data_IF_355946369323
#
_entry.id   IF_355946369323
#
_cell.length_a   1.000
_cell.length_b   1.000
_cell.length_c   1.000
_cell.angle_alpha   90.00
_cell.angle_beta   90.00
_cell.angle_gamma   90.00
#
_symmetry.space_group_name_H-M   'P 1'
#
loop_
_entity.id
_entity.type
_entity.pdbx_description
1 polymer ?
#
# COMPACT_ATOMS: atom_id res chain seq x y z
N UNK A 1 3.79 -8.31 -0.90
CA UNK A 1 3.36 -7.14 -0.70
C UNK A 1 2.44 -6.68 -2.15
N UNK A 2 1.90 -7.72 -2.90
CA UNK A 2 0.77 -7.04 -3.55
C UNK A 2 -0.32 -7.63 -2.87
N UNK A 3 -0.79 -9.21 -1.89
CA UNK A 3 -1.45 -9.53 -1.44
C UNK A 3 -1.85 -8.36 -0.14
N UNK A 4 -0.96 -7.77 0.49
CA UNK A 4 -1.26 -6.35 1.20
C UNK A 4 -1.88 -5.65 0.72
N UNK A 5 -1.43 -5.08 -0.38
CA UNK A 5 -2.37 -4.02 -1.10
C UNK A 5 -3.62 -4.08 -1.76
N UNK A 6 -4.02 -5.98 -2.36
CA UNK A 6 -5.14 -5.88 -3.00
C UNK A 6 -6.36 -6.18 -1.53
N UNK A 7 -5.60 -6.42 0.10
CA UNK A 7 -6.38 -6.43 1.03
C UNK A 7 -6.46 -4.98 1.37
N UNK A 8 -5.86 -3.99 1.29
CA UNK A 8 -6.11 -2.37 1.25
C UNK A 8 -7.59 -2.51 0.47
N UNK A 9 -6.82 -2.35 -0.77
CA UNK A 9 -8.12 -1.93 -1.69
C UNK A 9 -9.20 -2.82 -1.36
N UNK A 10 -9.34 -4.06 -1.18
CA UNK A 10 -11.41 -4.30 -0.65
C UNK A 10 -11.31 -4.04 0.39
N UNK A 11 -10.45 -3.83 1.49
CA UNK A 11 -11.27 -2.58 3.31
C UNK A 11 -11.73 -1.27 2.50
N UNK A 12 -11.34 -1.00 1.62
CA UNK A 12 -11.43 0.67 1.12
C UNK A 12 -12.26 0.47 0.66
N UNK A 13 -12.67 -0.25 -0.54
CA UNK A 13 -13.63 -0.67 -1.69
C UNK A 13 -15.16 -1.05 -0.95
N UNK A 14 -15.11 -1.78 0.63
CA UNK A 14 -15.97 -2.79 0.82
C UNK A 14 -17.54 -1.80 1.53
N UNK A 15 -17.28 -0.70 1.84
CA UNK A 15 -17.90 0.03 2.68
C UNK A 15 -19.10 0.68 1.63
N UNK A 16 -18.48 1.40 0.19
CA UNK A 16 -19.29 1.80 -1.00
C UNK A 16 -20.04 0.90 -1.24
N UNK A 17 -19.89 -0.54 -1.63
CA UNK A 17 -20.36 -1.30 -2.34
C UNK A 17 -21.44 -1.89 -1.57
N UNK A 18 -20.72 -2.50 -0.04
CA UNK A 18 -21.88 -3.24 1.20
C UNK A 18 -22.47 -2.12 2.51
N UNK A 19 -22.88 -0.94 1.92
CA UNK A 19 -23.27 -0.20 3.08
C UNK A 19 -23.71 -0.37 4.84
N UNK A 20 -23.63 -2.02 5.09
CA UNK A 20 -24.23 -2.47 6.05
C UNK A 20 -23.10 -2.41 7.41
N UNK A 21 -23.36 -2.48 8.50
CA UNK A 21 -22.94 -1.95 10.04
C UNK A 21 -21.64 -3.25 10.16
N UNK A 22 -22.09 -4.24 10.09
CA UNK A 22 -21.20 -5.77 10.32
C UNK A 22 -20.00 -5.68 9.25
N UNK A 23 -20.29 -4.95 7.90
CA UNK A 23 -19.23 -4.92 6.57
C UNK A 23 -18.37 -3.60 7.31
N UNK A 24 -18.86 -2.87 7.54
CA UNK A 24 -18.08 -1.43 8.05
C UNK A 24 -17.18 -2.07 9.39
N UNK A 25 -17.38 -2.77 10.10
CA UNK A 25 -16.58 -3.44 10.98
C UNK A 25 -15.33 -4.17 10.51
N UNK A 26 -15.91 -4.91 9.55
CA UNK A 26 -14.61 -6.26 8.85
C UNK A 26 -14.64 -4.78 8.42
N UNK A 27 -14.70 -4.17 7.05
CA UNK A 27 -13.88 -3.34 6.22
C UNK A 27 -12.65 -2.43 7.20
N UNK A 28 -13.02 -2.17 8.59
CA UNK A 28 -12.45 -1.55 8.99
C UNK A 28 -11.35 -2.02 9.86
N UNK A 29 -11.17 -3.10 10.29
CA UNK A 29 -10.38 -4.45 10.76
C UNK A 29 -9.30 -4.66 9.70
N UNK A 30 -9.35 -5.31 8.26
CA UNK A 30 -9.07 -5.71 7.43
C UNK A 30 -8.24 -4.12 6.73
N UNK A 31 -9.13 -3.56 6.60
CA UNK A 31 -7.93 -1.96 6.31
C UNK A 31 -7.02 -1.65 7.30
N UNK A 32 -6.98 -1.76 8.42
CA UNK A 32 -6.17 -1.27 9.62
C UNK A 32 -5.05 -1.99 9.45
N UNK A 33 -5.58 -3.60 10.09
CA UNK A 33 -4.44 -4.65 9.87
C UNK A 33 -3.67 -4.60 8.73
N UNK A 34 -4.22 -4.44 7.51
CA UNK A 34 -3.41 -4.73 6.22
C UNK A 34 -2.51 -3.49 6.14
N UNK A 35 -2.80 -2.04 6.44
CA UNK A 35 -2.15 -0.49 6.40
C UNK A 35 -0.71 -1.01 7.55
N UNK A 36 -1.09 -1.59 8.52
CA UNK A 36 -0.10 -1.69 9.57
C UNK A 36 1.49 -2.44 8.42
N UNK A 37 0.85 -3.62 8.21
CA UNK A 37 1.79 -4.73 7.87
C UNK A 37 1.94 -4.00 6.62
N UNK A 38 2.02 -2.91 5.77
CA UNK A 38 2.65 -2.40 4.41
C UNK A 38 4.30 -2.05 4.89
N UNK A 39 4.50 -0.75 5.93
CA UNK A 39 5.91 -0.54 6.31
C UNK A 39 6.84 -1.61 6.26
N UNK A 40 6.05 -2.81 6.91
CA UNK A 40 7.01 -4.21 7.65
C UNK A 40 7.05 -5.11 6.26
N UNK A 41 6.04 -5.02 4.78
CA UNK A 41 6.57 -6.06 3.77
C UNK A 41 7.38 -5.35 2.84
N UNK A 42 7.84 -3.98 3.31
CA UNK A 42 8.17 -3.15 1.68
C UNK A 42 10.19 -3.28 3.00
N UNK A 43 9.88 -2.90 4.04
CA UNK A 43 11.32 -3.58 4.57
C UNK A 43 11.89 -4.46 4.84
N UNK A 44 10.93 -5.89 4.30
CA UNK A 44 11.36 -7.05 4.19
C UNK A 44 11.87 -7.13 2.73
N UNK A 45 11.15 -6.62 2.29
CA UNK A 45 11.80 -6.64 0.33
C UNK A 45 12.57 -6.16 0.65
N UNK A 46 12.78 -4.72 0.84
CA UNK A 46 14.06 -4.19 0.63
C UNK A 46 15.38 -5.09 0.87
N UNK A 47 15.43 -5.84 2.51
CA UNK A 47 16.03 -6.94 2.99
C UNK A 47 16.50 -7.95 2.49
N UNK A 48 15.59 -8.39 1.21
CA UNK A 48 15.73 -9.91 0.88
C UNK A 48 16.05 -9.27 -0.90
N UNK A 49 16.27 -8.61 -0.96
CA UNK A 49 16.74 -7.99 -2.14
C UNK A 49 17.94 -7.30 -2.44
N UNK A 50 18.26 -6.70 -1.56
CA UNK A 50 19.18 -5.69 -1.57
C UNK A 50 20.91 -5.81 -0.13
N UNK A 51 21.71 -5.83 -0.79
CA UNK A 51 23.30 -6.36 -0.09
C UNK A 51 22.98 -5.31 1.15
N UNK A 52 23.63 -5.62 2.24
CA UNK A 52 23.37 -4.97 3.83
C UNK A 52 23.77 -3.48 3.88
N UNK A 53 24.48 -3.07 2.65
CA UNK A 53 25.57 -1.64 2.69
C UNK A 53 24.18 -1.11 2.06
N UNK A 54 23.45 -1.21 1.47
CA UNK A 54 21.92 -0.46 0.46
C UNK A 54 21.18 -0.31 1.39
N UNK A 55 20.58 -0.96 2.35
CA UNK A 55 19.31 -1.34 3.44
C UNK A 55 19.17 0.30 3.74
N UNK A 56 20.14 1.12 4.46
CA UNK A 56 19.88 2.87 5.10
C UNK A 56 19.39 3.35 4.10
N UNK A 57 20.11 3.01 3.13
CA UNK A 57 19.28 4.57 1.89
C UNK A 57 18.25 3.71 1.37
N UNK A 58 17.82 2.15 1.23
CA UNK A 58 16.90 2.17 0.06
C UNK A 58 15.19 2.13 1.89
N UNK A 59 15.79 1.81 2.82
CA UNK A 59 14.74 2.08 3.46
C UNK A 59 14.23 3.83 3.87
N UNK A 60 15.44 4.50 4.08
CA UNK A 60 14.93 5.93 4.01
C UNK A 60 14.27 6.56 3.02
N UNK A 61 14.93 6.18 1.90
CA UNK A 61 13.69 6.60 0.45
C UNK A 61 12.71 6.02 0.37
N UNK A 62 12.32 4.40 0.99
CA UNK A 62 10.96 4.22 1.19
C UNK A 62 9.82 5.16 2.20
N UNK A 63 10.73 5.17 2.86
CA UNK A 63 9.92 6.32 4.25
C UNK A 63 9.63 7.70 3.78
N UNK A 64 10.86 8.30 3.05
CA UNK A 64 10.41 9.63 2.55
C UNK A 64 9.38 9.36 1.64
N UNK A 65 9.14 9.07 0.73
CA UNK A 65 8.20 8.51 -0.23
C UNK A 65 6.71 8.13 0.42
N UNK A 66 6.97 7.42 1.84
CA UNK A 66 5.64 6.84 2.06
C UNK A 66 4.84 8.45 3.11
N UNK A 67 6.08 9.38 3.49
CA UNK A 67 5.86 10.23 4.42
C UNK A 67 5.23 11.40 3.55
N UNK A 68 5.80 11.78 2.19
CA UNK A 68 4.56 12.77 1.25
C UNK A 68 3.47 12.00 0.85
N UNK A 69 3.60 10.47 0.67
CA UNK A 69 2.31 9.58 0.02
C UNK A 69 1.08 9.81 1.23
N UNK A 70 1.83 10.03 2.75
CA UNK A 70 0.57 10.02 3.79
C UNK A 70 0.08 11.52 3.98
N UNK A 71 1.15 12.62 3.16
CA UNK A 71 0.39 13.92 3.85
C UNK A 71 -0.17 14.57 2.42
N UNK A 72 -0.29 13.75 0.94
CA UNK A 72 -0.85 14.58 -0.48
C UNK A 72 -2.00 13.51 -0.39
N UNK A 73 -1.82 12.18 0.36
CA UNK A 73 -3.19 10.90 0.42
C UNK A 73 -4.32 12.24 0.39
N UNK A 74 -4.55 12.20 1.91
CA UNK A 74 -5.66 12.95 2.53
C UNK A 74 -6.17 14.23 1.66
N UNK A 75 -4.78 14.99 1.16
CA UNK A 75 -5.33 16.45 0.10
C UNK A 75 -6.49 15.86 -0.57
N UNK A 76 -5.65 14.94 -1.30
CA UNK A 76 -6.08 14.29 -2.28
C UNK A 76 -7.55 13.80 -2.78
N UNK A 77 -7.67 12.32 -1.54
CA UNK A 77 -8.40 12.31 -1.29
C UNK A 77 -10.23 13.37 -0.86
N UNK A 78 -9.88 14.15 -0.06
CA UNK A 78 -10.78 15.21 0.10
C UNK A 78 -11.27 16.03 -0.81
N UNK A 79 -10.33 16.46 -1.82
CA UNK A 79 -10.20 17.19 -2.98
C UNK A 79 -11.42 16.37 -3.60
N UNK A 80 -11.03 15.22 -4.28
CA UNK A 80 -11.55 14.86 -4.92
C UNK A 80 -13.54 14.33 -4.50
N UNK A 81 -13.28 13.93 -3.09
CA UNK A 81 -14.14 14.29 -2.15
C UNK A 81 -15.58 15.23 -2.46
N UNK A 82 -14.63 16.59 -2.43
CA UNK A 82 -15.64 17.91 -2.68
C UNK A 82 -15.81 18.03 -3.71
N UNK A 83 -14.81 17.76 -4.83
CA UNK A 83 -15.22 17.71 -6.52
C UNK A 83 -16.37 16.58 -6.89
N UNK A 84 -16.90 15.98 -6.47
CA UNK A 84 -17.57 14.37 -6.27
C UNK A 84 -18.75 15.09 -5.80
N UNK A 85 -18.64 15.43 -4.51
CA UNK A 85 -19.72 15.68 -3.06
C UNK A 85 -20.27 14.40 -2.74
N UNK A 86 -19.42 13.10 -2.73
CA UNK A 86 -19.44 11.71 -2.49
C UNK A 86 -17.98 11.49 -2.24
N UNK A 87 -18.36 11.16 -0.77
CA UNK A 87 -16.85 10.32 0.19
C UNK A 87 -16.46 9.09 -0.80
N UNK A 88 -17.59 8.42 -0.77
CA UNK A 88 -17.45 7.05 -1.86
C UNK A 88 -16.78 7.24 -3.35
N UNK A 89 -16.59 8.04 -4.09
CA UNK A 89 -15.76 7.97 -4.96
C UNK A 89 -14.03 8.37 -4.64
N UNK A 90 -13.61 9.07 -3.28
CA UNK A 90 -12.64 8.85 -2.97
C UNK A 90 -12.07 7.87 -2.80
N UNK A 91 -13.05 6.91 -1.63
CA UNK A 91 -12.67 5.38 -1.56
C UNK A 91 -12.59 4.56 -2.33
N UNK A 92 -13.15 4.77 -3.67
CA UNK A 92 -13.08 3.39 -4.85
C UNK A 92 -12.21 4.05 -5.63
N UNK A 93 -11.62 5.80 -5.73
CA UNK A 93 -10.44 6.07 -6.69
C UNK A 93 -9.01 5.42 -5.61
N UNK A 94 -8.75 5.64 -4.70
CA UNK A 94 -8.07 4.85 -3.82
C UNK A 94 -8.02 3.54 -3.72
N UNK A 95 -9.40 2.75 -3.85
CA UNK A 95 -8.66 1.51 -4.37
C UNK A 95 -8.82 1.01 -5.13
N UNK A 96 -8.90 1.58 -6.32
CA UNK A 96 -8.11 1.77 -8.07
C UNK A 96 -6.87 1.53 -7.45
N UNK A 97 -5.86 2.68 -7.29
CA UNK A 97 -4.89 3.16 -7.34
C UNK A 97 -4.11 1.91 -6.60
N UNK A 98 -4.62 1.41 -5.26
CA UNK A 98 -3.90 0.42 -4.58
C UNK A 98 -3.99 -1.20 -5.37
N UNK A 99 -4.79 -0.97 -6.33
CA UNK A 99 -5.49 -2.19 -7.19
C UNK A 99 -4.07 -2.30 -8.53
N UNK A 100 -3.78 -1.31 -9.10
CA UNK A 100 -2.32 -0.42 -9.95
C UNK A 100 -1.68 -0.93 -8.83
N UNK A 101 -1.18 -0.56 -7.77
CA UNK A 101 0.19 -0.35 -6.96
C UNK A 101 0.40 -2.32 -6.89
N UNK A 102 -0.66 -2.61 -6.60
CA UNK A 102 -0.43 -4.10 -6.27
C UNK A 102 -0.18 -5.21 -7.79
N UNK A 103 -0.69 -5.20 -8.77
CA UNK A 103 -0.58 -4.73 -10.18
C UNK A 103 1.20 -4.68 -10.57
N UNK A 104 1.65 -3.52 -10.23
CA UNK A 104 2.87 -3.37 -10.24
C UNK A 104 3.78 -3.95 -9.64
N UNK A 105 3.32 -4.52 -8.13
CA UNK A 105 3.98 -5.38 -7.23
C UNK A 105 3.89 -7.14 -7.99
N UNK A 106 3.60 -7.52 -8.22
CA UNK A 106 2.99 -9.18 -9.31
C UNK A 106 4.21 -9.16 -10.31
N UNK A 107 3.99 -7.80 -10.51
CA UNK A 107 5.14 -7.54 -11.88
C UNK A 107 6.72 -7.85 -11.68
N UNK A 108 7.09 -7.14 -10.66
CA UNK A 108 7.89 -6.94 -10.07
C UNK A 108 9.06 -8.44 -10.15
N UNK A 109 9.94 -8.81 -10.83
CA UNK A 109 10.83 -9.57 -10.80
C UNK A 109 11.62 -9.60 -9.61
N UNK A 110 11.90 -11.04 -8.70
CA UNK A 110 12.96 -10.93 -7.31
C UNK A 110 14.44 -10.83 -7.99
N UNK A 111 15.02 -10.06 -7.56
CA UNK A 111 16.51 -9.74 -8.20
C UNK A 111 17.16 -11.00 -7.33
N UNK A 112 18.24 -11.49 -8.16
CA UNK A 112 19.21 -12.57 -8.33
C UNK A 112 20.16 -12.26 -7.40
N UNK A 113 19.81 -12.98 -6.28
CA UNK A 113 20.76 -13.00 -4.73
C UNK A 113 22.64 -12.41 -5.67
N UNK A 114 23.20 -11.56 -4.91
CA UNK A 114 24.39 -11.07 -5.36
C UNK A 114 25.48 -12.84 -4.91
N UNK A 115 26.41 -13.36 -6.14
CA UNK A 115 27.04 -14.28 -5.73
C UNK A 115 27.51 -14.48 -4.13
N UNK A 116 27.81 -15.75 -3.80
CA UNK A 116 28.40 -15.51 -2.28
C UNK A 116 30.10 -15.23 -2.84
N UNK A 117 30.69 -14.09 -1.99
CA UNK A 117 32.28 -14.19 -2.42
C UNK A 117 32.90 -15.08 -2.25
N UNK A 118 33.70 -15.37 -3.37
CA UNK A 118 34.65 -16.02 -3.78
C UNK A 118 35.49 -16.82 -2.06
N UNK A 119 35.51 -17.97 -2.06
CA UNK A 119 36.90 -18.40 -1.17
C UNK A 119 37.91 -18.53 -1.12
#
# INVERSE_FOLDING_TARGET
LAMILTCIAIGSALPVVLPNGPVLLVSAVVFGLSVFMAPGAVTNFARQNLPPAAWGRAISLFTLVFAVAQTAGPYGAGLVGDLSGNIGVSLLAAAALLLVGAVLALLQRPLKPPAPPAR
#
